data_IF_129454231130
#
_entry.id   IF_129454231130
#
_cell.length_a   1.000
_cell.length_b   1.000
_cell.length_c   1.000
_cell.angle_alpha   90.00
_cell.angle_beta   90.00
_cell.angle_gamma   90.00
#
_symmetry.space_group_name_H-M   'P 1'
#
loop_
_entity.id
_entity.type
_entity.pdbx_description
1 polymer ?
2 polymer ?
3 polymer ?
4 water ?
#
loop_
_entity_poly.entity_id
_entity_poly.type
_entity_poly.pdbx_seq_one_letter_code
_entity_poly.pdbx_strand_id
1 'polydeoxyribonucleotide' '(DA)(DA)(DG)(DG)(DA)(DT)(DC)(DC)(DA)(DA)' ?
2 'polydeoxyribonucleotide' '(DT)(DT)(DG)(DG)(DA)(DT)(DC)(DC)(DT)(DT)' ?
#
# COMPACT_ATOMS: atom_id res chain seq x y z
N UNK E 2 16.15 -21.77 0.29
CA UNK E 2 17.54 -21.96 -0.25
C UNK E 2 18.50 -22.71 0.74
N UNK E 3 18.84 -21.87 1.77
CA UNK E 3 19.63 -22.14 2.98
C UNK E 3 18.47 -22.28 3.98
N UNK E 4 17.27 -22.22 3.44
CA UNK E 4 16.07 -22.44 4.18
C UNK E 4 15.91 -23.93 4.52
N UNK E 5 16.86 -24.81 4.21
CA UNK E 5 16.59 -26.14 4.71
C UNK E 5 17.03 -26.10 6.18
N UNK E 6 17.99 -25.23 6.46
CA UNK E 6 18.40 -24.97 7.84
C UNK E 6 17.21 -24.45 8.68
N UNK E 7 16.34 -23.63 8.10
CA UNK E 7 15.16 -23.13 8.78
C UNK E 7 14.32 -24.28 9.13
N UNK E 8 14.16 -25.15 8.12
CA UNK E 8 13.34 -26.42 8.25
C UNK E 8 13.85 -27.28 9.42
N UNK E 9 15.19 -27.40 9.58
CA UNK E 9 15.73 -28.16 10.70
C UNK E 9 15.31 -27.52 12.05
N UNK E 10 15.21 -26.19 12.04
CA UNK E 10 14.93 -25.55 13.28
C UNK E 10 13.49 -25.73 13.59
N UNK E 11 12.64 -25.81 12.54
CA UNK E 11 11.21 -25.94 12.91
C UNK E 11 10.98 -27.32 13.51
N UNK E 12 11.87 -28.22 13.15
CA UNK E 12 11.72 -29.54 13.59
C UNK E 12 12.43 -29.76 14.83
N UNK E 13 13.62 -29.17 15.01
CA UNK E 13 14.42 -29.28 16.26
C UNK E 13 13.64 -29.37 17.63
N UNK E 14 14.30 -30.10 18.52
CA UNK E 14 13.75 -30.38 19.83
C UNK E 14 13.83 -29.08 20.57
N UNK E 15 14.90 -28.35 20.26
CA UNK E 15 15.07 -26.98 20.81
C UNK E 15 13.89 -26.03 20.47
N UNK E 16 13.52 -25.92 19.19
CA UNK E 16 12.43 -25.02 18.79
C UNK E 16 11.18 -25.52 19.46
N UNK E 17 11.13 -26.85 19.53
CA UNK E 17 10.01 -27.55 20.13
C UNK E 17 9.88 -27.31 21.65
N UNK E 18 11.03 -27.10 22.28
CA UNK E 18 11.02 -26.78 23.71
C UNK E 18 10.19 -25.52 24.07
N UNK E 19 10.63 -24.35 23.61
CA UNK E 19 9.88 -23.08 23.77
C UNK E 19 8.35 -23.27 23.71
N UNK E 20 7.68 -22.65 24.68
CA UNK E 20 6.22 -22.80 24.78
C UNK E 20 5.55 -21.53 24.46
N UNK E 21 6.29 -20.42 24.61
CA UNK E 21 5.72 -19.14 24.29
C UNK E 21 6.07 -18.60 22.92
N UNK E 22 5.22 -17.75 22.37
CA UNK E 22 5.43 -17.23 21.04
C UNK E 22 6.67 -16.44 20.97
N UNK E 23 6.81 -15.53 21.96
CA UNK E 23 7.97 -14.69 22.10
C UNK E 23 9.14 -15.59 21.99
N UNK E 24 9.23 -16.63 22.78
CA UNK E 24 10.42 -17.37 22.65
C UNK E 24 10.70 -17.95 21.32
N UNK E 25 9.67 -18.28 20.57
CA UNK E 25 9.89 -18.96 19.30
C UNK E 25 10.37 -17.89 18.38
N UNK E 26 9.62 -16.78 18.37
CA UNK E 26 10.01 -15.63 17.58
C UNK E 26 11.49 -15.28 17.84
N UNK E 27 11.92 -15.10 19.09
CA UNK E 27 13.33 -14.79 19.29
C UNK E 27 14.18 -15.88 18.67
N UNK E 28 13.77 -17.14 18.75
CA UNK E 28 14.67 -18.17 18.21
C UNK E 28 14.77 -18.13 16.70
N UNK E 29 13.74 -17.57 16.11
CA UNK E 29 13.72 -17.46 14.68
C UNK E 29 14.77 -16.43 14.27
N UNK E 30 14.55 -15.18 14.71
CA UNK E 30 15.37 -13.98 14.49
C UNK E 30 16.73 -14.50 14.77
N UNK E 31 16.92 -15.05 15.93
CA UNK E 31 18.24 -15.49 16.22
C UNK E 31 18.86 -16.39 15.13
N UNK E 32 18.11 -17.38 14.68
CA UNK E 32 18.59 -18.33 13.66
C UNK E 32 18.81 -17.66 12.32
N UNK E 33 17.79 -16.90 11.85
CA UNK E 33 17.87 -16.15 10.63
C UNK E 33 19.17 -15.35 10.66
N UNK E 34 19.32 -14.41 11.59
CA UNK E 34 20.59 -13.67 11.57
C UNK E 34 21.80 -14.68 11.40
N UNK E 35 21.81 -15.80 12.08
CA UNK E 35 22.91 -16.69 11.90
C UNK E 35 23.16 -17.18 10.52
N UNK E 36 22.15 -17.09 9.68
CA UNK E 36 22.38 -17.54 8.33
C UNK E 36 23.13 -16.53 7.55
N UNK E 37 22.55 -15.38 7.32
CA UNK E 37 23.16 -14.29 6.56
C UNK E 37 23.17 -12.97 7.38
N UNK E 38 24.26 -12.66 8.08
CA UNK E 38 24.06 -11.45 8.87
C UNK E 38 23.75 -10.31 8.00
N UNK E 39 24.32 -10.33 6.84
CA UNK E 39 24.15 -9.19 6.02
C UNK E 39 22.76 -8.99 5.50
N UNK E 40 22.16 -10.09 5.09
CA UNK E 40 20.84 -10.04 4.47
C UNK E 40 19.75 -9.76 5.48
N UNK E 41 20.03 -10.22 6.72
CA UNK E 41 19.18 -10.01 7.90
C UNK E 41 19.18 -8.53 8.09
N UNK E 42 20.38 -7.98 8.26
CA UNK E 42 20.58 -6.58 8.44
C UNK E 42 19.81 -5.73 7.39
N UNK E 43 19.90 -5.99 6.10
CA UNK E 43 19.13 -5.18 5.17
C UNK E 43 17.63 -5.42 5.32
N UNK E 44 17.31 -6.62 5.74
CA UNK E 44 15.90 -7.00 5.91
C UNK E 44 15.21 -6.13 6.90
N UNK E 45 15.98 -5.91 7.93
CA UNK E 45 15.63 -5.17 9.08
C UNK E 45 15.28 -3.70 8.86
N UNK E 46 16.20 -2.94 8.24
CA UNK E 46 16.02 -1.52 7.99
C UNK E 46 14.67 -1.13 7.48
N UNK E 47 14.07 -1.90 6.61
CA UNK E 47 12.72 -1.65 6.07
C UNK E 47 11.57 -1.97 7.05
N UNK E 48 11.90 -2.64 8.15
CA UNK E 48 10.85 -3.03 9.09
C UNK E 48 10.54 -2.08 10.27
N UNK E 49 9.39 -1.45 10.29
CA UNK E 49 9.16 -0.58 11.43
C UNK E 49 7.72 -0.28 11.42
N UNK E 50 7.20 0.32 12.49
CA UNK E 50 5.78 0.68 12.60
C UNK E 50 5.51 2.08 12.07
N UNK E 51 4.32 2.63 12.38
CA UNK E 51 3.88 4.01 11.96
C UNK E 51 4.77 4.88 12.79
N UNK E 52 4.86 4.53 14.08
CA UNK E 52 5.59 5.26 15.12
C UNK E 52 6.60 4.58 16.08
N UNK E 53 6.72 3.23 16.06
CA UNK E 53 7.67 2.49 16.95
C UNK E 53 8.90 2.07 16.15
N UNK E 54 10.03 1.85 16.74
CA UNK E 54 11.04 1.29 15.89
C UNK E 54 10.95 -0.19 16.31
N UNK E 55 11.18 -1.15 15.42
CA UNK E 55 11.14 -2.54 15.76
C UNK E 55 12.52 -3.12 16.08
N UNK E 56 13.46 -3.08 15.15
CA UNK E 56 14.79 -3.54 15.54
C UNK E 56 15.78 -2.37 15.84
N UNK E 57 16.90 -2.60 16.49
CA UNK E 57 17.79 -1.51 16.88
C UNK E 57 19.14 -2.03 17.43
N UNK E 58 20.25 -1.25 17.58
CA UNK E 58 21.41 -1.95 18.10
C UNK E 58 21.49 -1.81 19.53
N UNK E 59 20.49 -1.18 20.09
CA UNK E 59 20.55 -1.10 21.53
C UNK E 59 19.15 -0.93 22.14
N UNK E 60 19.04 -1.29 23.41
CA UNK E 60 17.78 -1.17 24.10
C UNK E 60 17.10 0.17 24.02
N UNK E 61 17.90 1.21 24.18
CA UNK E 61 17.33 2.58 24.21
C UNK E 61 16.77 3.05 22.90
N UNK E 62 17.51 2.89 21.81
CA UNK E 62 16.86 3.35 20.64
C UNK E 62 15.41 2.92 20.64
N UNK E 63 15.11 1.71 21.16
CA UNK E 63 13.71 1.20 21.13
C UNK E 63 12.82 1.79 22.08
N UNK E 64 13.28 1.87 23.33
CA UNK E 64 12.48 2.53 24.39
C UNK E 64 12.03 3.90 24.02
N UNK E 65 12.89 4.68 23.32
CA UNK E 65 12.54 6.05 22.88
C UNK E 65 11.35 6.09 21.98
N UNK E 66 11.50 5.71 20.69
CA UNK E 66 10.35 5.77 19.78
C UNK E 66 9.36 4.81 20.28
N UNK E 67 8.09 5.11 20.21
CA UNK E 67 7.17 4.15 20.77
C UNK E 67 7.41 3.84 22.30
N UNK E 68 6.30 3.73 23.07
CA UNK E 68 6.50 3.58 24.49
C UNK E 68 6.35 2.32 25.33
N UNK E 69 5.27 1.57 25.40
CA UNK E 69 5.59 0.36 26.26
C UNK E 69 6.03 -0.45 25.11
N UNK E 70 7.08 -1.20 25.09
CA UNK E 70 7.44 -1.97 23.82
C UNK E 70 8.26 -2.85 24.63
N UNK E 71 8.59 -4.05 24.28
CA UNK E 71 9.36 -4.58 25.39
C UNK E 71 10.67 -4.99 25.00
N UNK E 72 11.52 -4.06 24.72
CA UNK E 72 12.86 -4.36 24.32
C UNK E 72 13.39 -5.68 24.79
N UNK E 73 13.43 -6.62 23.91
CA UNK E 73 14.01 -7.79 24.43
C UNK E 73 15.37 -7.77 23.83
N UNK E 74 16.05 -8.16 24.79
CA UNK E 74 17.46 -8.21 24.79
C UNK E 74 18.37 -8.53 23.71
N UNK E 75 18.26 -9.64 23.14
CA UNK E 75 19.36 -9.69 22.18
C UNK E 75 18.90 -11.01 21.67
N UNK E 76 18.97 -11.15 20.40
CA UNK E 76 18.59 -12.49 20.21
C UNK E 76 19.53 -13.63 20.87
N UNK E 77 20.68 -13.67 20.20
CA UNK E 77 21.82 -14.55 20.40
C UNK E 77 22.86 -13.94 19.41
N UNK E 78 22.50 -12.74 18.88
CA UNK E 78 23.24 -11.83 17.90
C UNK E 78 23.35 -10.33 18.36
N UNK E 79 23.52 -9.37 17.43
CA UNK E 79 23.61 -8.01 18.03
C UNK E 79 22.36 -7.18 17.91
N UNK E 80 21.15 -7.72 17.85
CA UNK E 80 20.05 -6.75 17.74
C UNK E 80 19.14 -6.59 18.89
N UNK E 81 18.22 -5.65 18.90
CA UNK E 81 17.32 -5.69 20.00
C UNK E 81 15.96 -5.63 19.38
N UNK E 82 14.92 -6.34 19.88
CA UNK E 82 13.63 -6.19 19.23
C UNK E 82 12.59 -5.82 20.18
N UNK E 83 11.51 -5.33 19.60
CA UNK E 83 10.24 -4.92 20.23
C UNK E 83 9.65 -6.29 20.53
N UNK E 84 8.78 -6.34 21.54
CA UNK E 84 8.11 -7.57 21.98
C UNK E 84 6.61 -7.32 22.24
N UNK E 85 6.25 -6.11 22.59
CA UNK E 85 4.90 -5.74 22.86
C UNK E 85 4.20 -5.80 21.53
N UNK E 86 3.83 -7.00 21.17
CA UNK E 86 3.17 -7.20 19.92
C UNK E 86 2.43 -8.50 20.00
N UNK E 87 1.27 -8.50 19.40
CA UNK E 87 0.50 -9.71 19.36
C UNK E 87 1.09 -10.68 18.39
N UNK E 88 0.54 -11.90 18.32
CA UNK E 88 1.19 -12.87 17.46
C UNK E 88 1.24 -12.54 16.04
N UNK E 89 0.23 -11.83 15.67
CA UNK E 89 0.08 -11.45 14.31
C UNK E 89 1.26 -10.70 13.84
N UNK E 90 1.52 -9.60 14.53
CA UNK E 90 2.61 -8.76 14.13
C UNK E 90 3.96 -9.46 14.20
N UNK E 91 4.02 -10.39 15.16
CA UNK E 91 5.25 -11.09 15.48
C UNK E 91 5.49 -11.81 14.17
N UNK E 92 4.39 -12.14 13.55
CA UNK E 92 4.38 -12.85 12.30
C UNK E 92 4.95 -12.04 11.20
N UNK E 93 4.15 -11.08 10.81
CA UNK E 93 4.60 -10.22 9.78
C UNK E 93 5.98 -9.69 10.00
N UNK E 94 6.51 -9.54 11.19
CA UNK E 94 7.89 -9.13 11.13
C UNK E 94 8.77 -10.22 10.57
N UNK E 95 8.36 -11.47 10.73
CA UNK E 95 9.09 -12.66 10.21
C UNK E 95 8.77 -12.74 8.70
N UNK E 96 7.50 -12.63 8.38
CA UNK E 96 7.16 -12.62 7.00
C UNK E 96 8.07 -11.59 6.25
N UNK E 97 8.32 -10.45 6.87
CA UNK E 97 9.09 -9.44 6.23
C UNK E 97 10.52 -9.82 6.19
N UNK E 98 11.15 -10.12 7.32
CA UNK E 98 12.58 -10.42 7.32
C UNK E 98 12.80 -11.54 6.39
N UNK E 99 11.74 -12.33 6.23
CA UNK E 99 11.92 -13.51 5.42
C UNK E 99 11.74 -13.31 3.90
N UNK E 100 10.72 -12.57 3.46
CA UNK E 100 10.62 -12.31 2.07
C UNK E 100 11.94 -11.59 1.67
N UNK E 101 12.24 -10.44 2.26
CA UNK E 101 13.47 -9.80 1.87
C UNK E 101 14.61 -10.83 1.91
N UNK E 102 14.57 -11.85 2.72
CA UNK E 102 15.74 -12.66 2.63
C UNK E 102 15.69 -13.73 1.55
N UNK E 103 14.61 -13.69 0.74
CA UNK E 103 14.37 -14.61 -0.38
C UNK E 103 14.12 -16.08 0.05
N UNK E 104 13.24 -16.32 1.00
CA UNK E 104 12.90 -17.69 1.41
C UNK E 104 11.64 -17.90 0.63
N UNK E 105 11.37 -19.11 0.29
CA UNK E 105 10.17 -19.40 -0.47
C UNK E 105 8.86 -19.20 0.26
N UNK E 106 7.92 -18.54 -0.33
CA UNK E 106 6.70 -18.34 0.37
C UNK E 106 6.11 -19.55 1.02
N UNK E 107 6.44 -20.73 0.54
CA UNK E 107 5.89 -21.98 1.13
C UNK E 107 6.33 -22.07 2.62
N UNK E 108 7.66 -21.96 2.84
CA UNK E 108 8.35 -22.01 4.14
C UNK E 108 7.68 -21.01 5.07
N UNK E 109 7.83 -19.78 4.65
CA UNK E 109 7.29 -18.70 5.31
C UNK E 109 5.94 -19.00 5.81
N UNK E 110 4.97 -19.45 5.04
CA UNK E 110 3.71 -19.64 5.77
C UNK E 110 3.79 -20.67 6.91
N UNK E 111 4.67 -21.65 6.69
CA UNK E 111 4.93 -22.74 7.66
C UNK E 111 5.37 -22.17 8.96
N UNK E 112 6.47 -21.44 8.83
CA UNK E 112 7.16 -20.79 9.92
C UNK E 112 6.26 -19.94 10.67
N UNK E 113 5.67 -19.03 9.96
CA UNK E 113 4.89 -18.14 10.70
C UNK E 113 3.71 -18.96 11.33
N UNK E 114 3.48 -20.13 10.74
CA UNK E 114 2.46 -20.97 11.31
C UNK E 114 2.81 -21.55 12.67
N UNK E 115 4.10 -21.78 12.90
CA UNK E 115 4.51 -22.35 14.15
C UNK E 115 4.68 -21.34 15.26
N UNK E 116 4.67 -20.04 14.99
CA UNK E 116 4.85 -19.04 16.07
C UNK E 116 3.61 -19.13 16.97
N UNK F 2 2.69 17.97 -20.33
CA UNK F 2 3.11 17.71 -21.75
C UNK F 2 2.13 18.33 -22.77
N UNK F 3 0.98 17.66 -22.89
CA UNK F 3 -0.15 18.06 -23.73
C UNK F 3 -1.04 18.70 -22.66
N UNK F 4 -0.57 18.60 -21.41
CA UNK F 4 -1.24 19.23 -20.30
C UNK F 4 -1.19 20.77 -20.38
N UNK F 5 -0.82 21.35 -21.52
CA UNK F 5 -0.87 22.80 -21.55
C UNK F 5 -2.38 23.01 -21.84
N UNK F 6 -2.98 22.01 -22.50
CA UNK F 6 -4.41 21.99 -22.84
C UNK F 6 -5.27 21.89 -21.58
N UNK F 7 -4.79 21.16 -20.60
CA UNK F 7 -5.52 21.07 -19.37
C UNK F 7 -5.52 22.44 -18.81
N UNK F 8 -4.34 23.08 -18.75
CA UNK F 8 -4.23 24.45 -18.23
C UNK F 8 -5.31 25.31 -18.91
N UNK F 9 -5.37 25.29 -20.23
CA UNK F 9 -6.38 26.07 -20.95
C UNK F 9 -7.72 25.92 -20.27
N UNK F 10 -8.11 24.67 -20.08
CA UNK F 10 -9.38 24.37 -19.46
C UNK F 10 -9.52 24.84 -18.01
N UNK F 11 -8.46 24.87 -17.25
CA UNK F 11 -8.64 25.30 -15.88
C UNK F 11 -9.00 26.80 -15.95
N UNK F 12 -8.41 27.47 -16.92
CA UNK F 12 -8.58 28.89 -17.11
C UNK F 12 -9.84 29.24 -17.87
N UNK F 13 -10.27 28.35 -18.77
CA UNK F 13 -11.49 28.55 -19.58
C UNK F 13 -12.75 29.04 -18.82
N UNK F 14 -13.52 29.89 -19.50
CA UNK F 14 -14.69 30.53 -18.88
C UNK F 14 -15.68 29.48 -18.61
N UNK F 15 -15.62 28.46 -19.46
CA UNK F 15 -16.50 27.32 -19.35
C UNK F 15 -16.23 26.50 -18.11
N UNK F 16 -14.94 26.31 -17.80
CA UNK F 16 -14.58 25.55 -16.62
C UNK F 16 -15.03 26.36 -15.43
N UNK F 17 -14.84 27.66 -15.58
CA UNK F 17 -15.19 28.60 -14.54
C UNK F 17 -16.69 28.70 -14.33
N UNK F 18 -17.46 28.61 -15.41
CA UNK F 18 -18.90 28.64 -15.28
C UNK F 18 -19.36 27.66 -14.16
N UNK F 19 -19.09 26.36 -14.40
CA UNK F 19 -19.41 25.27 -13.48
C UNK F 19 -19.36 25.68 -12.01
N UNK F 20 -20.44 25.43 -11.28
CA UNK F 20 -20.45 25.85 -9.89
C UNK F 20 -20.29 24.66 -8.96
N UNK F 21 -20.62 23.47 -9.48
CA UNK F 21 -20.52 22.24 -8.72
C UNK F 21 -19.28 21.37 -8.93
N UNK F 22 -18.88 20.63 -7.89
CA UNK F 22 -17.72 19.74 -7.98
C UNK F 22 -17.99 18.73 -9.08
N UNK F 23 -19.05 17.93 -8.88
CA UNK F 23 -19.47 16.92 -9.85
C UNK F 23 -19.14 17.41 -11.19
N UNK F 24 -19.63 18.60 -11.44
CA UNK F 24 -19.47 19.29 -12.71
C UNK F 24 -18.05 19.63 -13.17
N UNK F 25 -17.19 20.08 -12.28
CA UNK F 25 -15.85 20.34 -12.74
C UNK F 25 -15.28 18.96 -13.08
N UNK F 26 -15.48 17.99 -12.18
CA UNK F 26 -15.06 16.60 -12.32
C UNK F 26 -15.45 16.06 -13.74
N UNK F 27 -16.70 16.06 -14.12
CA UNK F 27 -16.96 15.51 -15.44
C UNK F 27 -16.25 16.32 -16.51
N UNK F 28 -15.99 17.58 -16.27
CA UNK F 28 -15.40 18.26 -17.39
C UNK F 28 -13.95 17.87 -17.54
N UNK F 29 -13.34 17.56 -16.42
CA UNK F 29 -11.95 17.17 -16.44
C UNK F 29 -11.93 15.90 -17.20
N UNK F 30 -12.64 14.88 -16.69
CA UNK F 30 -12.70 13.54 -17.31
C UNK F 30 -12.86 13.69 -18.79
N UNK F 31 -13.92 14.39 -19.17
CA UNK F 31 -14.23 14.55 -20.56
C UNK F 31 -13.07 15.10 -21.37
N UNK F 32 -12.47 16.17 -20.91
CA UNK F 32 -11.35 16.70 -21.65
C UNK F 32 -10.13 15.72 -21.74
N UNK F 33 -9.78 15.09 -20.60
CA UNK F 33 -8.69 14.15 -20.53
C UNK F 33 -8.99 13.15 -21.60
N UNK F 34 -10.10 12.45 -21.48
CA UNK F 34 -10.32 11.49 -22.55
C UNK F 34 -10.19 12.14 -23.92
N UNK F 35 -10.41 13.43 -24.05
CA UNK F 35 -10.26 13.93 -25.41
C UNK F 35 -8.85 14.19 -25.86
N UNK F 36 -7.92 14.10 -24.92
CA UNK F 36 -6.52 14.21 -25.28
C UNK F 36 -6.05 12.86 -25.83
N UNK F 37 -5.89 11.87 -24.96
CA UNK F 37 -5.45 10.50 -25.31
C UNK F 37 -6.59 9.50 -25.09
N UNK F 38 -7.30 9.00 -26.07
CA UNK F 38 -8.37 8.16 -25.56
C UNK F 38 -7.72 6.99 -24.95
N UNK F 39 -6.66 6.58 -25.62
CA UNK F 39 -5.98 5.39 -25.20
C UNK F 39 -5.44 5.40 -23.78
N UNK F 40 -4.62 6.39 -23.52
CA UNK F 40 -3.98 6.50 -22.22
C UNK F 40 -5.00 6.61 -21.11
N UNK F 41 -6.17 7.16 -21.46
CA UNK F 41 -7.28 7.36 -20.54
C UNK F 41 -7.82 5.98 -20.21
N UNK F 42 -8.15 5.27 -21.27
CA UNK F 42 -8.66 3.93 -21.12
C UNK F 42 -7.79 3.11 -20.13
N UNK F 43 -6.49 3.06 -20.38
CA UNK F 43 -5.60 2.32 -19.51
C UNK F 43 -5.62 2.87 -18.10
N UNK F 44 -5.65 4.18 -18.05
CA UNK F 44 -5.64 4.86 -16.79
C UNK F 44 -6.77 4.37 -15.89
N UNK F 45 -7.89 4.19 -16.56
CA UNK F 45 -9.13 3.78 -15.97
C UNK F 45 -9.16 2.38 -15.33
N UNK F 46 -8.82 1.34 -16.11
CA UNK F 46 -8.81 -0.05 -15.63
C UNK F 46 -8.31 -0.21 -14.20
N UNK F 47 -7.18 0.40 -13.87
CA UNK F 47 -6.60 0.33 -12.51
C UNK F 47 -7.38 1.09 -11.46
N UNK F 48 -8.38 1.84 -11.90
CA UNK F 48 -9.14 2.65 -10.96
C UNK F 48 -10.46 2.01 -10.53
N UNK F 49 -10.58 1.79 -9.22
CA UNK F 49 -11.80 1.22 -8.68
C UNK F 49 -11.59 1.16 -7.20
N UNK F 50 -12.67 0.94 -6.43
CA UNK F 50 -12.62 0.88 -4.98
C UNK F 50 -12.40 -0.52 -4.44
N UNK F 51 -12.83 -0.72 -3.20
CA UNK F 51 -12.70 -2.05 -2.58
C UNK F 51 -13.73 -2.95 -3.26
N UNK F 52 -14.96 -2.40 -3.35
CA UNK F 52 -16.18 -3.06 -3.84
C UNK F 52 -16.99 -2.45 -5.00
N UNK F 53 -16.80 -1.13 -5.23
CA UNK F 53 -17.53 -0.39 -6.25
C UNK F 53 -16.75 -0.33 -7.54
N UNK F 54 -17.39 -0.26 -8.70
CA UNK F 54 -16.61 -0.14 -9.92
C UNK F 54 -16.72 1.36 -10.18
N UNK F 55 -15.68 2.02 -10.69
CA UNK F 55 -15.74 3.45 -10.92
C UNK F 55 -16.06 3.86 -12.33
N UNK F 56 -15.32 3.37 -13.29
CA UNK F 56 -15.70 3.71 -14.66
C UNK F 56 -16.23 2.44 -15.32
N UNK F 57 -16.85 2.52 -16.49
CA UNK F 57 -17.40 1.33 -17.12
C UNK F 57 -18.03 1.81 -18.37
N UNK F 58 -18.39 0.95 -19.32
CA UNK F 58 -18.96 1.51 -20.57
C UNK F 58 -20.40 1.66 -20.55
N UNK F 59 -21.05 1.35 -19.46
CA UNK F 59 -22.46 1.51 -19.53
C UNK F 59 -22.93 1.65 -18.13
N UNK F 60 -24.08 2.31 -18.01
CA UNK F 60 -24.69 2.57 -16.72
C UNK F 60 -24.78 1.37 -15.82
N UNK F 61 -25.36 0.31 -16.36
CA UNK F 61 -25.56 -0.90 -15.57
C UNK F 61 -24.33 -1.46 -14.87
N UNK F 62 -23.24 -1.65 -15.61
CA UNK F 62 -22.12 -2.24 -14.90
C UNK F 62 -21.90 -1.54 -13.59
N UNK F 63 -22.17 -0.23 -13.54
CA UNK F 63 -21.88 0.51 -12.33
C UNK F 63 -22.90 0.41 -11.28
N UNK F 64 -24.12 0.20 -11.70
CA UNK F 64 -25.21 0.09 -10.76
C UNK F 64 -25.10 -1.19 -9.99
N UNK F 65 -24.64 -2.24 -10.67
CA UNK F 65 -24.46 -3.55 -10.02
C UNK F 65 -23.46 -3.52 -8.82
N UNK F 66 -22.17 -3.65 -9.10
CA UNK F 66 -21.13 -3.66 -8.07
C UNK F 66 -21.25 -2.33 -7.34
N UNK F 67 -21.38 -2.37 -6.01
CA UNK F 67 -21.52 -1.15 -5.17
C UNK F 67 -22.88 -0.49 -5.43
N UNK F 68 -23.74 -0.31 -4.43
CA UNK F 68 -25.09 0.16 -4.82
C UNK F 68 -25.62 1.58 -4.93
N UNK F 69 -25.53 2.45 -3.95
CA UNK F 69 -26.11 3.76 -4.32
C UNK F 69 -24.89 4.36 -5.01
N UNK F 70 -24.82 4.69 -6.28
CA UNK F 70 -23.54 5.27 -6.75
C UNK F 70 -24.24 6.08 -7.68
N UNK F 71 -23.72 7.17 -8.17
CA UNK F 71 -24.67 7.86 -9.01
C UNK F 71 -24.18 7.81 -10.40
N UNK F 72 -24.44 6.72 -11.08
CA UNK F 72 -23.97 6.60 -12.45
C UNK F 72 -24.26 7.78 -13.27
N UNK F 73 -23.28 8.66 -13.45
CA UNK F 73 -23.56 9.79 -14.28
C UNK F 73 -23.19 9.33 -15.62
N UNK F 74 -24.02 9.87 -16.45
CA UNK F 74 -24.18 9.61 -17.86
C UNK F 74 -23.05 9.45 -18.82
N UNK F 75 -22.55 10.49 -19.36
CA UNK F 75 -21.51 10.19 -20.26
C UNK F 75 -20.76 11.46 -20.13
N UNK F 76 -19.51 11.31 -19.89
CA UNK F 76 -18.92 12.63 -19.86
C UNK F 76 -19.26 13.56 -21.17
N UNK F 77 -18.61 13.21 -22.27
CA UNK F 77 -18.69 13.85 -23.56
C UNK F 77 -17.90 12.87 -24.44
N UNK F 78 -17.67 11.69 -23.82
CA UNK F 78 -16.90 10.49 -24.28
C UNK F 78 -17.73 9.15 -24.33
N UNK F 79 -17.06 7.98 -24.08
CA UNK F 79 -17.86 6.75 -24.08
C UNK F 79 -17.80 6.10 -22.68
N UNK F 80 -17.55 6.85 -21.63
CA UNK F 80 -17.50 6.17 -20.35
C UNK F 80 -18.66 6.54 -19.47
N UNK F 81 -18.73 6.01 -18.24
CA UNK F 81 -19.78 6.33 -17.25
C UNK F 81 -19.01 6.39 -15.95
N UNK F 82 -19.35 7.30 -15.06
CA UNK F 82 -18.59 7.35 -13.81
C UNK F 82 -19.52 7.33 -12.65
N UNK F 83 -18.93 6.98 -11.52
CA UNK F 83 -19.60 6.94 -10.22
C UNK F 83 -19.63 8.38 -9.81
N UNK F 84 -20.67 8.79 -9.10
CA UNK F 84 -20.78 10.16 -8.66
C UNK F 84 -20.94 10.31 -7.15
N UNK F 85 -21.35 9.23 -6.52
CA UNK F 85 -21.60 9.20 -5.13
C UNK F 85 -20.22 9.13 -4.41
N UNK F 86 -19.59 10.30 -4.34
CA UNK F 86 -18.25 10.38 -3.77
C UNK F 86 -18.10 11.78 -3.30
N UNK F 87 -17.39 11.98 -2.20
CA UNK F 87 -17.11 13.34 -1.69
C UNK F 87 -16.07 13.91 -2.64
N UNK F 88 -15.67 15.14 -2.39
CA UNK F 88 -14.70 15.71 -3.34
C UNK F 88 -13.31 15.10 -3.28
N UNK F 89 -13.00 14.61 -2.09
CA UNK F 89 -11.73 13.96 -1.85
C UNK F 89 -11.60 12.87 -2.87
N UNK F 90 -12.46 11.85 -2.75
CA UNK F 90 -12.38 10.76 -3.70
C UNK F 90 -12.42 11.24 -5.16
N UNK F 91 -13.18 12.34 -5.35
CA UNK F 91 -13.40 12.89 -6.68
C UNK F 91 -11.99 13.26 -7.10
N UNK F 92 -11.30 13.91 -6.18
CA UNK F 92 -9.96 14.31 -6.47
C UNK F 92 -9.04 13.15 -6.89
N UNK F 93 -8.91 12.18 -5.98
CA UNK F 93 -8.05 11.06 -6.26
C UNK F 93 -8.46 10.31 -7.47
N UNK F 94 -9.70 10.25 -7.87
CA UNK F 94 -9.85 9.54 -9.12
C UNK F 94 -9.11 10.34 -10.20
N UNK F 95 -8.97 11.65 -10.00
CA UNK F 95 -8.31 12.44 -11.02
C UNK F 95 -6.81 12.29 -10.83
N UNK F 96 -6.34 12.39 -9.59
CA UNK F 96 -4.92 12.22 -9.29
C UNK F 96 -4.45 10.96 -10.04
N UNK F 97 -5.21 9.89 -9.84
CA UNK F 97 -4.90 8.68 -10.47
C UNK F 97 -4.96 8.78 -12.00
N UNK F 98 -6.09 9.13 -12.59
CA UNK F 98 -6.11 9.15 -14.05
C UNK F 98 -5.08 10.06 -14.65
N UNK F 99 -4.58 10.94 -13.81
CA UNK F 99 -3.60 11.85 -14.33
C UNK F 99 -2.18 11.32 -14.15
N UNK F 100 -1.90 10.67 -13.00
CA UNK F 100 -0.58 10.08 -12.79
C UNK F 100 -0.34 9.06 -13.87
N UNK F 101 -1.24 8.12 -14.05
CA UNK F 101 -1.05 7.20 -15.15
C UNK F 101 -0.93 7.95 -16.50
N UNK F 102 -1.44 9.16 -16.63
CA UNK F 102 -1.29 9.78 -17.94
C UNK F 102 0.02 10.56 -18.12
N UNK F 103 0.81 10.62 -17.06
CA UNK F 103 2.11 11.25 -17.05
C UNK F 103 2.00 12.71 -17.07
N UNK F 104 1.15 13.25 -16.20
CA UNK F 104 1.03 14.70 -16.15
C UNK F 104 1.91 15.03 -14.98
N UNK F 105 2.62 16.11 -15.03
CA UNK F 105 3.49 16.51 -13.94
C UNK F 105 2.77 16.77 -12.68
N UNK F 106 3.31 16.27 -11.61
CA UNK F 106 2.65 16.44 -10.33
C UNK F 106 2.34 17.86 -9.94
N UNK F 107 2.93 18.80 -10.67
CA UNK F 107 2.71 20.22 -10.38
C UNK F 107 1.25 20.57 -10.78
N UNK F 108 0.92 20.22 -12.03
CA UNK F 108 -0.40 20.42 -12.65
C UNK F 108 -1.43 19.83 -11.73
N UNK F 109 -1.29 18.52 -11.62
CA UNK F 109 -2.06 17.62 -10.80
C UNK F 109 -2.49 18.30 -9.50
N UNK F 110 -1.58 18.83 -8.71
CA UNK F 110 -2.07 19.40 -7.47
C UNK F 110 -3.04 20.56 -7.68
N UNK F 111 -2.74 21.31 -8.74
CA UNK F 111 -3.51 22.48 -9.18
C UNK F 111 -4.88 21.93 -9.49
N UNK F 112 -4.94 21.14 -10.58
CA UNK F 112 -6.19 20.54 -11.02
C UNK F 112 -7.02 20.03 -9.86
N UNK F 113 -6.42 19.26 -8.99
CA UNK F 113 -7.22 18.75 -7.92
C UNK F 113 -7.68 19.90 -7.04
N UNK F 114 -6.88 20.95 -7.04
CA UNK F 114 -7.24 22.10 -6.22
C UNK F 114 -8.53 22.81 -6.63
N UNK F 115 -8.79 22.82 -7.93
CA UNK F 115 -9.95 23.47 -8.47
C UNK F 115 -11.24 22.68 -8.30
N UNK F 116 -11.17 21.36 -8.25
CA UNK F 116 -12.39 20.57 -8.10
C UNK F 116 -13.17 20.96 -6.88
#
# INVERSE_FOLDING_TARGET
>E
GPLGSAMRELLLSDEYAEQKRAVNRFMLLLSTLYSLDAQAFAEATESLHGRTRVYFAADEQTLLKNGNQTKPKHVPGTPYWVITNTNTGRKCSMIEHIMQSMQFPAELIEKVCGTI
>F
GPLGSAMRELLLSDEYAEQKRAVNRFMLLLSTLYSLDAQAFAEATESLHGRTRVYFAADEQTLLKNGNQTKPKHVPGTPYWVITNTNTGRKCSMIEHIMQSMQFPAELIEKVCGTI
#
